data_IF_633776292176
#
_entry.id   IF_633776292176
#
_cell.length_a   1.000
_cell.length_b   1.000
_cell.length_c   1.000
_cell.angle_alpha   90.00
_cell.angle_beta   90.00
_cell.angle_gamma   90.00
#
_symmetry.space_group_name_H-M   'P 1'
#
loop_
_entity.id
_entity.type
_entity.pdbx_description
1 polymer ?
#
# COMPACT_ATOMS: atom_id res chain seq x y z
N UNK A 1 -3.18 -24.19 21.70
CA UNK A 1 -3.71 -22.80 22.04
C UNK A 1 -2.39 -22.15 20.86
N UNK A 2 -3.55 -21.96 19.15
CA UNK A 2 -2.37 -21.14 18.87
C UNK A 2 -1.97 -20.16 18.69
N UNK A 3 -0.77 -19.81 19.00
CA UNK A 3 -0.60 -18.15 19.40
C UNK A 3 -0.62 -17.73 18.14
N UNK A 4 -2.02 -16.42 18.35
CA UNK A 4 -2.29 -15.36 17.46
C UNK A 4 -1.34 -14.56 17.66
N UNK A 5 -0.15 -14.19 17.62
CA UNK A 5 1.09 -13.20 17.24
C UNK A 5 0.05 -12.51 16.25
N UNK A 6 -0.56 -11.69 16.32
CA UNK A 6 -0.91 -10.09 15.82
C UNK A 6 0.37 -9.87 15.00
N UNK A 7 0.91 -10.23 13.94
CA UNK A 7 1.77 -10.32 12.83
C UNK A 7 1.90 -8.84 12.51
N UNK A 8 2.71 -7.94 13.13
CA UNK A 8 2.79 -6.77 12.89
C UNK A 8 3.15 -6.38 11.96
N UNK A 9 1.72 -6.24 10.79
CA UNK A 9 1.79 -5.68 9.50
C UNK A 9 2.96 -4.48 9.63
N UNK A 10 3.75 -4.77 8.59
CA UNK A 10 4.71 -3.32 8.15
C UNK A 10 3.58 -1.88 7.39
N UNK A 11 3.29 -1.11 8.49
CA UNK A 11 2.88 0.19 7.76
C UNK A 11 3.20 0.66 5.97
N UNK A 12 4.07 0.36 5.70
CA UNK A 12 4.27 0.42 4.39
C UNK A 12 3.34 -0.77 3.51
N UNK A 13 3.32 -1.85 3.92
CA UNK A 13 2.44 -2.82 3.13
C UNK A 13 0.84 -2.37 3.55
N UNK A 14 0.22 -1.94 4.45
CA UNK A 14 -0.79 -1.48 4.46
C UNK A 14 -0.88 0.00 3.65
N UNK A 15 0.10 1.14 3.82
CA UNK A 15 -0.16 2.15 2.52
C UNK A 15 -0.25 1.95 0.99
N UNK A 16 0.60 0.85 1.11
CA UNK A 16 0.60 0.44 -0.05
C UNK A 16 -0.92 -0.20 -1.11
N UNK A 17 -1.13 -1.17 -0.22
CA UNK A 17 -2.31 -1.37 -0.34
C UNK A 17 -3.54 -0.31 -0.51
N UNK A 18 -3.89 0.58 0.34
CA UNK A 18 -4.66 1.54 0.44
C UNK A 18 -4.57 2.46 -0.72
N UNK A 19 -3.48 2.79 -1.14
CA UNK A 19 -2.94 3.59 -2.22
C UNK A 19 -3.59 2.61 -3.81
N UNK A 20 -3.34 1.56 -3.75
CA UNK A 20 -4.30 0.80 -4.67
C UNK A 20 -5.21 0.94 -4.82
N UNK A 21 -5.97 0.58 -3.40
CA UNK A 21 -7.66 0.68 -3.52
C UNK A 21 -8.50 1.95 -3.62
N UNK A 22 -7.60 3.23 -3.13
CA UNK A 22 -8.16 4.33 -3.58
C UNK A 22 -8.18 4.33 -5.10
N UNK A 23 -7.08 3.70 -5.75
CA UNK A 23 -7.06 4.33 -7.44
C UNK A 23 -8.21 3.08 -7.90
N UNK A 24 -8.77 2.04 -6.64
CA UNK A 24 -9.54 1.03 -7.60
C UNK A 24 -9.17 0.17 -8.53
N UNK A 25 -7.41 0.15 -8.15
CA UNK A 25 -7.06 -0.31 -9.52
C UNK A 25 -7.24 -2.39 -9.07
N UNK A 26 -7.22 -3.40 -9.94
CA UNK A 26 -6.97 -4.89 -9.36
C UNK A 26 -5.36 -4.93 -9.07
N UNK A 27 -4.89 -6.24 -8.48
CA UNK A 27 -3.64 -6.57 -8.87
C UNK A 27 -2.85 -7.12 -9.93
N UNK A 28 -4.15 -7.37 -11.40
CA UNK A 28 -3.99 -7.56 -12.14
C UNK A 28 -3.31 -5.99 -13.08
N UNK A 29 -4.09 -5.41 -12.68
CA UNK A 29 -3.44 -3.69 -13.83
C UNK A 29 -2.45 -3.13 -12.92
N UNK A 30 -2.37 -3.32 -11.61
CA UNK A 30 -0.97 -2.97 -10.80
C UNK A 30 0.00 -3.21 -11.44
N UNK A 31 0.13 -4.98 -11.93
CA UNK A 31 1.16 -5.54 -11.92
C UNK A 31 1.46 -5.09 -13.65
N UNK A 32 0.58 -4.92 -14.38
CA UNK A 32 0.63 -3.87 -16.19
C UNK A 32 1.55 -3.13 -15.88
N UNK A 33 0.46 -1.95 -15.15
CA UNK A 33 1.32 -0.29 -14.83
C UNK A 33 2.78 -0.61 -14.35
N UNK A 34 3.15 -1.29 -13.41
CA UNK A 34 4.20 -1.33 -12.28
C UNK A 34 5.25 -2.86 -13.16
N UNK A 35 5.14 -3.22 -13.92
CA UNK A 35 5.71 -4.41 -14.42
C UNK A 35 6.24 -6.11 -13.54
N UNK A 36 5.38 -5.29 -12.14
CA UNK A 36 5.61 -6.49 -11.49
C UNK A 36 4.18 -7.58 -11.45
N UNK A 37 4.91 -8.94 -11.07
CA UNK A 37 4.38 -9.54 -11.06
C UNK A 37 2.70 -9.84 -9.86
N UNK A 38 1.19 -10.05 -10.33
CA UNK A 38 0.57 -9.39 -9.77
C UNK A 38 0.33 -10.49 -7.92
N UNK A 39 0.79 -11.90 -8.15
CA UNK A 39 1.17 -12.44 -7.08
C UNK A 39 2.15 -11.84 -5.77
N UNK A 40 3.65 -11.22 -6.36
CA UNK A 40 4.33 -9.92 -5.46
C UNK A 40 3.60 -8.79 -4.90
N UNK A 41 2.89 -8.50 -5.67
CA UNK A 41 2.08 -7.41 -5.31
C UNK A 41 1.12 -7.82 -3.78
N UNK A 42 0.09 -8.90 -4.12
CA UNK A 42 -0.73 -9.01 -3.21
C UNK A 42 0.43 -9.48 -2.03
N UNK A 43 1.45 -10.35 -2.24
CA UNK A 43 2.77 -10.41 -0.93
C UNK A 43 3.03 -9.35 -0.28
N UNK A 44 3.37 -8.20 -0.78
CA UNK A 44 4.27 -6.97 -0.50
C UNK A 44 2.65 -6.48 0.40
N UNK A 45 2.15 -5.88 -0.25
CA UNK A 45 0.18 -5.76 0.67
C UNK A 45 0.20 -6.37 1.90
N UNK A 46 0.51 -7.59 1.63
CA UNK A 46 -0.35 -8.88 3.08
C UNK A 46 1.60 -9.01 3.91
N UNK A 47 2.08 -7.99 3.81
CA UNK A 47 3.94 -8.38 4.61
C UNK A 47 4.37 -10.07 4.46
N UNK A 48 3.87 -10.76 3.50
CA UNK A 48 4.53 -11.74 3.31
C UNK A 48 5.91 -11.97 2.39
N UNK A 49 5.82 -10.50 1.75
CA UNK A 49 7.60 -10.40 1.37
C UNK A 49 7.65 -9.07 1.51
N UNK A 50 8.87 -7.91 1.71
CA UNK A 50 9.61 -6.83 2.19
C UNK A 50 9.27 -6.68 0.47
N UNK A 51 9.11 -5.48 0.51
CA UNK A 51 8.83 -4.23 -0.93
C UNK A 51 10.83 -3.91 -0.88
N UNK A 52 10.87 -3.65 -1.64
CA UNK A 52 12.17 -2.79 -2.20
C UNK A 52 11.89 -1.47 -2.42
N UNK A 53 12.92 -0.95 -2.65
CA UNK A 53 12.69 0.88 -2.67
C UNK A 53 12.49 1.02 -3.84
N UNK A 54 13.33 0.18 -4.80
CA UNK A 54 12.60 -0.01 -6.65
C UNK A 54 11.07 -0.29 -6.45
N UNK A 55 10.94 -1.28 -5.79
CA UNK A 55 9.45 -2.07 -5.92
C UNK A 55 8.42 -0.85 -5.47
N UNK A 56 8.80 -0.68 -4.55
CA UNK A 56 7.54 1.00 -3.81
C UNK A 56 7.72 2.08 -5.04
N UNK A 57 8.74 2.34 -5.36
CA UNK A 57 8.96 3.48 -7.10
C UNK A 57 8.00 2.87 -7.80
N UNK A 58 8.10 1.78 -8.52
CA UNK A 58 7.19 1.28 -9.27
C UNK A 58 5.25 1.16 -9.09
N UNK A 59 5.26 0.73 -7.69
CA UNK A 59 4.21 0.72 -7.62
C UNK A 59 3.09 2.23 -7.31
N UNK A 60 4.13 2.67 -6.57
CA UNK A 60 3.52 4.40 -6.27
C UNK A 60 3.63 5.15 -7.39
N UNK A 61 4.34 4.84 -8.90
CA UNK A 61 4.06 5.58 -9.99
C UNK A 61 3.30 5.14 -10.47
N UNK A 62 2.89 3.45 -10.64
CA UNK A 62 1.94 2.73 -11.19
C UNK A 62 0.18 3.55 -10.44
N UNK A 63 0.43 3.65 -8.90
CA UNK A 63 -0.62 4.26 -8.43
C UNK A 63 -0.59 6.10 -8.65
N UNK A 64 -0.19 6.39 -9.32
CA UNK A 64 0.20 7.62 -9.17
C UNK A 64 0.62 8.56 -8.01
N UNK A 65 0.81 8.32 -7.16
CA UNK A 65 0.99 9.21 -5.86
C UNK A 65 2.59 9.11 -5.72
N UNK A 66 2.86 10.20 -5.12
CA UNK A 66 4.31 10.62 -4.77
C UNK A 66 4.58 10.06 -3.44
N UNK A 67 6.11 10.02 -3.42
CA UNK A 67 6.49 9.38 -1.98
C UNK A 67 6.39 10.16 -0.71
N UNK A 68 6.45 11.31 -0.97
CA UNK A 68 5.72 12.53 -0.27
C UNK A 68 4.95 11.98 0.44
N UNK A 69 3.55 11.57 -0.37
CA UNK A 69 2.21 11.19 0.08
C UNK A 69 2.44 9.53 0.99
N UNK A 70 3.36 9.00 0.27
CA UNK A 70 3.82 7.65 1.15
C UNK A 70 4.13 7.51 1.99
N UNK A 71 5.02 8.89 2.34
CA UNK A 71 5.72 9.07 3.62
C UNK A 71 4.77 9.40 4.60
N UNK A 72 4.23 10.08 4.59
CA UNK A 72 2.84 10.76 5.12
C UNK A 72 1.83 9.89 5.74
N UNK A 73 1.55 8.60 4.72
CA UNK A 73 0.94 7.81 5.04
C UNK A 73 1.17 6.62 5.86
N UNK A 74 2.71 6.47 6.02
CA UNK A 74 3.00 5.51 7.09
C UNK A 74 3.23 6.35 8.34
N UNK A 75 3.33 7.65 8.67
CA UNK A 75 3.26 8.16 10.02
C UNK A 75 1.46 8.36 10.45
N UNK A 76 0.63 7.62 10.09
CA UNK A 76 -0.55 7.68 10.69
C UNK A 76 -0.65 6.68 11.31
N UNK A 77 -0.96 6.75 13.08
CA UNK A 77 -1.30 5.96 13.49
C UNK A 77 -2.26 6.29 14.21
N UNK A 78 -3.46 5.26 14.48
CA UNK A 78 -3.29 4.11 13.58
C UNK A 78 -3.69 3.99 12.11
N UNK A 79 -2.76 3.38 11.84
CA UNK A 79 -3.60 2.80 10.47
C UNK A 79 -4.18 1.89 9.91
N UNK A 80 -5.54 2.66 9.37
CA UNK A 80 -6.66 1.16 8.75
C UNK A 80 -7.19 1.86 8.13
N UNK A 81 -7.97 1.88 7.48
CA UNK A 81 -8.87 2.00 6.23
C UNK A 81 -9.50 3.13 6.41
N UNK A 82 -10.12 3.25 7.22
CA UNK A 82 -10.64 4.49 8.08
C UNK A 82 -9.90 5.63 7.72
N UNK A 83 -8.52 5.54 8.98
CA UNK A 83 -7.41 7.00 9.36
C UNK A 83 -7.13 7.17 7.49
N UNK A 84 -6.88 5.97 6.73
CA UNK A 84 -6.75 6.47 5.21
C UNK A 84 -7.48 7.03 4.22
N UNK A 85 -9.00 6.73 4.30
CA UNK A 85 -9.65 6.57 4.03
C UNK A 85 -9.86 9.18 4.63
N UNK A 86 -10.19 8.71 5.33
CA UNK A 86 -9.66 10.54 5.97
C UNK A 86 -8.79 11.53 5.11
N UNK A 87 -7.44 10.83 5.40
CA UNK A 87 -6.17 11.54 4.79
C UNK A 87 -6.86 11.59 3.38
N UNK A 88 -7.25 10.62 2.50
CA UNK A 88 -7.38 11.35 1.11
C UNK A 88 -8.47 11.94 0.97
N UNK A 89 -9.62 12.13 1.73
CA UNK A 89 -10.70 12.99 1.62
C UNK A 89 -9.91 14.91 2.09
N UNK A 90 -9.45 14.71 3.57
CA UNK A 90 -8.95 15.71 3.99
C UNK A 90 -8.13 16.69 3.01
N UNK A 91 -7.04 15.99 2.03
CA UNK A 91 -6.25 16.14 1.18
C UNK A 91 -6.80 16.44 -0.05
N UNK A 92 -8.36 16.29 -0.59
CA UNK A 92 -8.78 16.00 -1.70
C UNK A 92 -7.81 15.63 -3.23
N UNK A 93 -7.24 14.36 -2.66
CA UNK A 93 -6.73 13.22 -3.23
C UNK A 93 -8.02 12.33 -3.83
N UNK A 94 -8.30 12.56 -4.99
CA UNK A 94 -9.66 11.22 -5.53
C UNK A 94 -8.89 10.77 -6.53
#
# INVERSE_FOLDING_TARGET
MINKKSKFQSPESHVLRFMREKRKLSLLIAGQKSGLKPKNIDFMEKDIIKASDADIEKLLSAYQFSNEIFSDMIKLQPLSKTTANQFFLIRKIF
#
